data_IF_716051689487
#
_entry.id   IF_716051689487
#
_cell.length_a   1.000
_cell.length_b   1.000
_cell.length_c   1.000
_cell.angle_alpha   90.00
_cell.angle_beta   90.00
_cell.angle_gamma   90.00
#
_symmetry.space_group_name_H-M   'P 1'
#
loop_
_entity.id
_entity.type
_entity.pdbx_description
1 polymer ?
#
# COMPACT_ATOMS: atom_id res chain seq x y z
N UNK A 1 3.65 -3.95 -7.93
CA UNK A 1 4.45 -4.15 -6.90
C UNK A 1 5.28 -3.00 -6.58
N UNK A 2 4.96 -1.97 -7.20
CA UNK A 2 6.06 -0.85 -7.20
C UNK A 2 6.15 0.32 -5.79
N UNK A 3 4.04 0.21 -5.37
CA UNK A 3 4.27 1.18 -3.98
C UNK A 3 4.80 -0.06 -2.38
N UNK A 4 4.75 -1.06 -2.46
CA UNK A 4 5.48 -1.95 -1.77
C UNK A 4 6.45 -2.14 -1.79
N UNK A 5 7.60 -2.13 -2.63
CA UNK A 5 8.94 -2.42 -2.89
C UNK A 5 9.73 -1.04 -2.52
N UNK A 6 8.70 0.44 -3.09
CA UNK A 6 9.51 1.37 -2.34
C UNK A 6 9.04 1.57 -0.81
N UNK A 7 7.93 1.38 -0.29
CA UNK A 7 7.71 1.52 0.82
C UNK A 7 8.95 0.61 2.00
N UNK A 8 8.98 -1.04 1.13
CA UNK A 8 10.34 -1.51 1.75
C UNK A 8 11.55 -0.61 1.62
N UNK A 9 11.89 -0.13 0.67
CA UNK A 9 13.22 0.41 0.78
C UNK A 9 13.19 1.39 1.40
N UNK A 10 12.28 2.56 1.54
CA UNK A 10 12.13 3.52 2.27
C UNK A 10 12.56 3.14 4.08
N UNK A 11 11.93 1.89 4.38
CA UNK A 11 12.19 1.63 5.85
C UNK A 11 13.44 1.18 6.09
N UNK A 12 14.13 0.97 4.64
CA UNK A 12 15.49 0.28 5.13
C UNK A 12 15.45 -0.97 5.63
N UNK A 13 16.61 -1.05 6.34
CA UNK A 13 16.95 -2.34 7.08
C UNK A 13 17.20 -3.11 6.50
N UNK A 14 17.27 -4.47 7.65
CA UNK A 14 17.65 -5.74 7.48
C UNK A 14 16.40 -6.76 6.60
N UNK A 15 16.71 -6.94 5.26
CA UNK A 15 15.22 -7.42 4.78
C UNK A 15 15.73 -9.14 4.63
N UNK A 16 14.58 -9.88 5.39
CA UNK A 16 14.87 -11.78 5.19
C UNK A 16 13.91 -12.46 4.89
N UNK A 17 14.12 -13.25 3.49
CA UNK A 17 13.29 -14.35 3.27
C UNK A 17 14.02 -15.21 3.48
N UNK A 18 12.94 -16.75 3.26
CA UNK A 18 13.36 -17.83 3.36
C UNK A 18 14.86 -18.41 2.79
N UNK A 19 14.71 -17.65 1.80
CA UNK A 19 15.73 -17.62 0.98
C UNK A 19 16.88 -16.81 0.92
N UNK A 20 16.97 -15.96 0.85
CA UNK A 20 17.76 -14.69 1.08
C UNK A 20 17.76 -13.53 1.85
N UNK A 21 19.26 -12.67 2.56
CA UNK A 21 19.01 -12.01 3.35
C UNK A 21 19.79 -10.66 2.43
N UNK A 22 19.39 -9.19 2.60
CA UNK A 22 19.97 -8.39 2.41
C UNK A 22 19.94 -6.68 3.11
N UNK A 23 20.53 -6.50 3.65
CA UNK A 23 20.74 -4.81 4.10
C UNK A 23 20.07 -4.10 3.06
N UNK A 24 18.66 -3.18 3.35
CA UNK A 24 18.21 -2.39 2.16
C UNK A 24 19.11 -0.66 2.63
N UNK A 25 19.98 -0.73 4.11
CA UNK A 25 20.53 0.53 4.06
C UNK A 25 19.88 1.35 5.46
N UNK A 26 19.74 2.39 5.56
CA UNK A 26 19.44 3.13 6.44
C UNK A 26 18.31 3.55 6.24
N UNK A 27 17.19 3.32 7.30
CA UNK A 27 15.27 4.12 6.95
C UNK A 27 15.82 5.45 6.48
N UNK A 28 15.00 5.49 5.39
CA UNK A 28 14.83 7.11 4.65
C UNK A 28 13.76 7.57 5.24
N UNK A 29 12.85 7.37 5.75
CA UNK A 29 11.28 8.01 5.73
C UNK A 29 11.51 9.40 5.93
N UNK A 30 12.59 9.93 6.94
CA UNK A 30 12.65 11.38 7.29
C UNK A 30 12.84 11.85 5.91
N UNK A 31 13.97 11.33 4.74
CA UNK A 31 14.34 12.14 3.98
C UNK A 31 13.31 12.25 2.76
N UNK A 32 11.98 11.54 3.10
CA UNK A 32 11.18 11.51 1.42
C UNK A 32 10.15 12.45 2.44
N UNK A 33 9.94 12.90 1.63
CA UNK A 33 9.13 14.46 2.01
C UNK A 33 7.39 13.84 1.55
N UNK A 34 7.13 13.31 0.70
CA UNK A 34 5.57 12.76 -0.05
C UNK A 34 5.67 11.48 -0.42
N UNK A 35 5.10 11.00 0.17
CA UNK A 35 5.02 9.59 -0.66
C UNK A 35 2.80 8.82 -1.12
N UNK A 36 3.34 8.85 -2.51
CA UNK A 36 2.01 8.67 -3.37
C UNK A 36 1.63 7.35 -3.86
N UNK A 37 0.92 6.63 -3.30
CA UNK A 37 0.96 5.02 -3.48
C UNK A 37 -0.93 4.96 -4.12
N UNK A 38 -0.92 4.62 -5.45
CA UNK A 38 -1.43 5.01 -6.72
C UNK A 38 -2.03 3.33 -6.69
N UNK A 39 -3.35 2.83 -6.37
CA UNK A 39 -3.78 1.20 -6.81
C UNK A 39 -2.78 0.43 -6.71
N UNK A 40 -2.65 -0.08 -5.05
CA UNK A 40 -1.28 -0.39 -4.50
C UNK A 40 -1.97 -1.98 -3.65
N UNK A 41 -1.84 -2.60 -4.14
CA UNK A 41 -2.19 -3.92 -3.24
C UNK A 41 -1.38 -4.02 -1.85
N UNK A 42 -1.48 -3.16 -0.98
CA UNK A 42 -1.14 -3.75 0.73
C UNK A 42 -1.27 -4.55 1.56
N UNK A 43 -2.75 -5.25 1.03
CA UNK A 43 -3.21 -5.73 1.89
C UNK A 43 -3.13 -7.39 1.19
N UNK A 44 -2.72 -7.24 0.21
CA UNK A 44 -2.80 -8.37 -1.29
C UNK A 44 -4.20 -8.31 -1.98
N UNK A 45 -4.01 -9.31 -3.36
CA UNK A 45 -4.69 -9.34 -4.03
C UNK A 45 -5.88 -10.39 -3.95
N UNK A 46 -7.15 -10.40 -3.96
CA UNK A 46 -7.76 -11.64 -3.71
C UNK A 46 -7.81 -13.05 -4.94
N UNK A 47 -7.35 -12.41 -6.04
CA UNK A 47 -6.96 -13.55 -7.55
C UNK A 47 -5.67 -14.19 -6.68
N UNK A 48 -4.94 -13.86 -6.06
CA UNK A 48 -3.73 -14.43 -5.28
C UNK A 48 -3.97 -15.46 -4.08
N UNK A 49 -5.37 -15.08 -3.85
CA UNK A 49 -5.93 -16.48 -3.31
C UNK A 49 -5.71 -17.58 -3.34
N UNK A 50 -5.43 -18.26 -4.93
CA UNK A 50 -5.63 -19.04 -5.77
C UNK A 50 -4.71 -19.11 -6.66
N UNK A 51 -3.52 -17.99 -6.57
CA UNK A 51 -2.47 -17.83 -7.94
C UNK A 51 -1.28 -17.87 -7.28
N UNK A 52 -0.96 -18.75 -6.38
CA UNK A 52 0.40 -19.37 -6.10
C UNK A 52 1.44 -19.46 -6.85
N UNK A 53 0.81 -20.20 -7.84
CA UNK A 53 1.90 -20.39 -9.04
C UNK A 53 2.50 -19.42 -9.59
N UNK A 54 1.87 -18.14 -9.36
CA UNK A 54 2.84 -16.63 -9.81
C UNK A 54 3.75 -16.16 -8.46
N UNK A 55 4.93 -15.98 -9.12
CA UNK A 55 5.67 -15.49 -7.82
C UNK A 55 5.42 -14.13 -7.05
N UNK A 56 4.43 -13.26 -7.87
CA UNK A 56 3.84 -12.17 -7.52
C UNK A 56 3.06 -12.50 -6.32
N UNK A 57 2.20 -13.64 -6.28
CA UNK A 57 1.33 -14.68 -5.48
C UNK A 57 2.06 -14.88 -4.33
N UNK A 58 3.36 -14.92 -3.96
CA UNK A 58 4.07 -15.67 -3.35
C UNK A 58 3.29 -15.32 -1.92
N UNK A 59 3.59 -16.41 -0.61
CA UNK A 59 2.82 -15.97 0.45
C UNK A 59 3.85 -15.18 1.57
N UNK A 60 5.70 -15.06 0.79
CA UNK A 60 6.75 -14.49 1.79
C UNK A 60 6.77 -12.94 0.95
N UNK A 61 6.77 -13.12 -0.15
CA UNK A 61 7.28 -11.96 -1.46
C UNK A 61 6.13 -11.05 -2.26
N UNK A 62 5.35 -11.90 -2.46
CA UNK A 62 4.26 -11.70 -3.21
C UNK A 62 2.80 -10.69 -2.54
N UNK A 63 1.82 -10.81 -2.73
CA UNK A 63 0.43 -9.70 -2.59
C UNK A 63 -0.47 -11.19 -2.58
N UNK A 64 -0.24 -12.54 -1.90
CA UNK A 64 -1.08 -13.50 -1.37
C UNK A 64 -1.91 -12.36 0.02
N UNK A 65 -3.35 -12.79 -0.07
CA UNK A 65 -4.37 -11.45 0.83
C UNK A 65 -4.12 -12.92 2.02
N UNK A 66 -3.78 -13.85 2.19
CA UNK A 66 -4.11 -14.84 3.62
C UNK A 66 -5.62 -15.51 3.06
N UNK A 67 -5.96 -16.35 4.12
CA UNK A 67 -7.11 -17.22 3.71
C UNK A 67 -8.07 -16.74 4.78
N UNK A 68 -9.25 -16.95 4.42
CA UNK A 68 -10.60 -17.27 5.19
C UNK A 68 -11.76 -18.40 4.91
N UNK A 69 -11.89 -18.98 5.54
CA UNK A 69 -13.19 -19.71 5.37
C UNK A 69 -14.15 -19.26 6.07
N UNK A 70 -15.29 -19.11 4.99
CA UNK A 70 -15.93 -18.94 5.18
C UNK A 70 -17.07 -16.98 4.84
N UNK A 71 -15.68 -16.21 4.04
CA UNK A 71 -16.21 -15.17 3.37
C UNK A 71 -15.57 -14.77 1.81
N UNK A 72 -16.20 -14.33 1.09
CA UNK A 72 -15.31 -13.93 -0.11
C UNK A 72 -14.37 -13.02 0.24
N UNK A 73 -12.96 -13.16 -0.52
CA UNK A 73 -12.23 -12.23 0.22
C UNK A 73 -12.44 -11.00 -0.71
N UNK A 74 -13.34 -10.59 -1.81
CA UNK A 74 -13.38 -9.09 -2.00
C UNK A 74 -14.80 -9.01 -1.27
N UNK A 75 -15.46 -9.46 -0.09
CA UNK A 75 -16.46 -9.08 0.56
C UNK A 75 -16.47 -7.42 0.94
N UNK A 76 -17.63 -7.09 0.75
CA UNK A 76 -17.76 -5.45 1.22
C UNK A 76 -18.04 -5.75 2.69
N UNK A 77 -18.33 -6.88 2.92
CA UNK A 77 -19.21 -6.33 4.55
C UNK A 77 -17.80 -6.45 5.68
N UNK A 78 -17.23 -5.25 6.06
CA UNK A 78 -16.24 -5.07 7.19
C UNK A 78 -16.17 -6.04 8.09
N UNK A 79 -17.19 -6.84 8.75
CA UNK A 79 -17.61 -7.80 9.35
C UNK A 79 -17.24 -8.84 9.08
N UNK A 80 -17.46 -9.21 7.26
CA UNK A 80 -16.83 -10.68 6.99
C UNK A 80 -15.72 -11.39 7.37
N UNK A 81 -14.89 -10.60 8.38
CA UNK A 81 -13.53 -11.12 8.94
C UNK A 81 -14.05 -11.81 10.19
N UNK A 82 -15.02 -11.33 11.09
CA UNK A 82 -15.12 -11.82 11.96
C UNK A 82 -15.44 -13.28 12.82
N UNK A 83 -15.66 -14.01 11.38
CA UNK A 83 -14.83 -15.48 11.82
C UNK A 83 -14.01 -15.84 11.38
N UNK A 84 -13.21 -15.05 10.55
CA UNK A 84 -11.46 -15.25 10.24
C UNK A 84 -10.52 -14.66 11.59
N UNK A 85 -11.05 -14.04 12.62
CA UNK A 85 -9.39 -13.77 13.04
C UNK A 85 -8.72 -12.54 12.30
N UNK A 86 -7.48 -12.56 12.68
CA UNK A 86 -6.20 -11.60 12.04
C UNK A 86 -6.15 -12.80 11.30
N UNK A 87 -6.13 -12.48 9.53
CA UNK A 87 -6.06 -13.10 8.31
C UNK A 87 -4.49 -12.37 8.36
N UNK A 88 -3.71 -13.39 8.25
CA UNK A 88 -2.29 -13.10 7.72
C UNK A 88 -1.96 -13.47 6.41
N UNK A 89 -2.14 -12.09 5.72
CA UNK A 89 -1.19 -12.06 4.48
C UNK A 89 0.23 -12.01 4.22
N UNK A 90 1.02 -12.24 3.22
CA UNK A 90 2.12 -12.16 2.97
C UNK A 90 2.93 -11.55 3.82
N UNK A 91 4.08 -12.30 4.21
CA UNK A 91 5.04 -12.01 5.47
C UNK A 91 5.45 -10.15 5.00
N UNK A 92 5.97 -10.06 3.91
CA UNK A 92 6.30 -8.68 3.24
C UNK A 92 5.46 -7.64 3.99
N UNK A 93 4.38 -8.03 3.00
CA UNK A 93 3.25 -6.95 3.63
C UNK A 93 2.93 -6.46 4.89
N UNK A 94 2.55 -8.33 5.64
CA UNK A 94 2.56 -7.67 7.00
C UNK A 94 3.94 -7.00 7.73
N UNK A 95 4.62 -7.23 7.44
CA UNK A 95 6.16 -6.51 8.05
C UNK A 95 5.99 -4.83 7.69
N UNK A 96 5.90 -4.51 6.21
CA UNK A 96 5.53 -3.00 5.61
C UNK A 96 4.20 -2.75 6.74
N UNK A 97 3.28 -3.23 7.02
CA UNK A 97 2.37 -2.58 7.72
C UNK A 97 2.07 -2.06 9.44
N UNK A 98 3.01 -3.23 9.76
CA UNK A 98 3.41 -3.56 10.92
C UNK A 98 3.89 -2.51 12.08
N UNK A 99 4.44 -1.60 11.69
CA UNK A 99 5.60 -0.28 12.49
C UNK A 99 4.72 0.16 12.90
N UNK A 100 3.42 0.97 12.31
CA UNK A 100 3.03 2.64 12.88
C UNK A 100 3.62 3.09 12.17
N UNK A 101 4.68 3.17 11.65
CA UNK A 101 5.39 4.04 10.96
C UNK A 101 4.82 4.63 9.62
N UNK A 102 4.78 5.84 9.52
CA UNK A 102 4.53 6.46 8.09
C UNK A 102 5.88 6.21 7.23
N UNK A 103 5.57 6.07 5.93
CA UNK A 103 6.89 5.93 5.41
C UNK A 103 7.35 7.86 4.39
N UNK A 104 6.48 8.25 4.87
CA UNK A 104 7.09 9.52 4.86
C UNK A 104 6.86 10.61 5.51
N UNK A 105 6.81 12.05 5.15
CA UNK A 105 6.00 13.21 5.83
C UNK A 105 4.66 13.31 5.57
N UNK A 106 4.57 12.85 4.45
CA UNK A 106 2.83 12.53 3.72
C UNK A 106 3.28 11.84 2.95
N UNK A 107 2.02 11.03 3.57
CA UNK A 107 1.48 9.79 2.78
C UNK A 107 0.06 9.85 2.09
N UNK A 108 0.19 9.67 0.84
CA UNK A 108 -1.14 9.78 -0.13
C UNK A 108 -1.73 8.29 -0.30
N UNK A 109 -2.67 7.93 -0.78
CA UNK A 109 -3.20 6.78 -1.09
C UNK A 109 -4.32 7.07 -2.12
N UNK A 110 -3.95 6.46 -3.23
CA UNK A 110 -4.97 7.00 -4.67
C UNK A 110 -5.51 5.46 -5.06
N UNK A 111 -6.78 5.47 -5.41
CA UNK A 111 -7.45 4.67 -5.85
C UNK A 111 -8.78 4.48 -6.84
N UNK A 112 -9.30 3.53 -7.55
CA UNK A 112 -10.34 3.64 -8.49
C UNK A 112 -11.46 2.32 -7.80
N UNK A 113 -12.70 3.22 -7.26
CA UNK A 113 -13.83 1.71 -7.47
C UNK A 113 -14.09 1.20 -8.42
N UNK A 114 -13.34 1.32 -9.62
CA UNK A 114 -13.62 0.74 -10.79
C UNK A 114 -12.27 0.03 -11.34
N UNK A 115 -11.26 -0.53 -9.99
CA UNK A 115 -9.68 -0.96 -10.75
C UNK A 115 -9.76 -2.40 -11.13
N UNK A 116 -9.91 -2.71 -12.47
CA UNK A 116 -10.39 -4.51 -12.67
C UNK A 116 -9.26 -5.33 -12.45
N UNK A 117 -7.99 -4.82 -11.94
CA UNK A 117 -6.90 -5.92 -11.46
C UNK A 117 -6.72 -5.73 -10.39
N UNK A 118 -6.78 -5.24 -9.28
CA UNK A 118 -6.73 -4.92 -8.14
C UNK A 118 -7.87 -5.36 -7.02
N UNK A 119 -8.66 -4.44 -7.57
CA UNK A 119 -10.00 -4.96 -6.79
C UNK A 119 -10.04 -3.68 -5.94
N UNK A 120 -10.65 -3.51 -5.44
CA UNK A 120 -11.40 -2.51 -3.69
C UNK A 120 -10.46 -3.29 -2.87
N UNK A 121 -11.16 -4.05 -2.32
CA UNK A 121 -11.63 -4.92 -0.96
C UNK A 121 -10.76 -6.32 -0.80
N UNK A 122 -10.41 -6.23 0.34
CA UNK A 122 -9.19 -7.62 0.43
C UNK A 122 -10.02 -7.96 2.17
N UNK A 123 -10.11 -8.81 2.51
CA UNK A 123 -11.00 -8.77 3.90
C UNK A 123 -12.27 -7.90 4.08
N UNK A 124 -12.71 -7.55 3.36
CA UNK A 124 -13.09 -6.00 3.94
C UNK A 124 -12.77 -4.71 4.15
N UNK A 125 -11.01 -4.59 3.92
CA UNK A 125 -10.44 -3.43 3.73
C UNK A 125 -10.03 -3.22 2.85
N UNK A 126 -9.48 -1.68 2.11
CA UNK A 126 -9.08 -1.30 1.18
C UNK A 126 -7.77 -1.52 0.60
N UNK A 127 -7.66 -2.22 -0.48
CA UNK A 127 -6.65 -3.10 -0.88
C UNK A 127 -5.25 -1.79 -0.99
N UNK A 128 -5.74 -1.09 -1.75
CA UNK A 128 -5.01 0.47 -1.83
C UNK A 128 -4.68 1.25 -0.70
N UNK A 129 -5.14 0.94 0.07
CA UNK A 129 -4.95 1.78 1.45
C UNK A 129 -3.75 1.49 2.07
N UNK A 130 -2.29 2.68 1.73
CA UNK A 130 -1.36 2.13 2.82
C UNK A 130 -1.67 2.99 4.44
N UNK A 131 -1.82 1.76 5.26
CA UNK A 131 -1.67 2.26 6.61
C UNK A 131 -0.57 3.85 6.91
N UNK A 132 -2.03 4.67 7.79
CA UNK A 132 -1.31 5.84 8.34
C UNK A 132 -1.25 7.03 7.52
N UNK A 133 -1.86 6.65 6.36
CA UNK A 133 -1.67 7.75 4.91
C UNK A 133 -2.49 9.04 5.55
N UNK A 134 -2.42 9.87 5.38
CA UNK A 134 -2.89 11.50 5.40
C UNK A 134 -3.72 11.92 4.30
N UNK A 135 -3.59 11.48 3.65
CA UNK A 135 -4.56 11.69 2.13
C UNK A 135 -5.29 10.26 1.74
N UNK A 136 -6.71 10.59 1.40
CA UNK A 136 -7.00 9.12 0.71
C UNK A 136 -7.88 10.25 -0.75
N UNK A 137 -7.80 9.33 -1.90
CA UNK A 137 -8.53 10.47 -3.09
C UNK A 137 -9.16 9.17 -3.40
N UNK A 138 -10.26 8.74 -3.89
CA UNK A 138 -10.98 7.53 -4.47
C UNK A 138 -11.75 8.18 -5.82
N UNK A 139 -11.64 7.49 -6.79
CA UNK A 139 -11.93 8.01 -8.06
C UNK A 139 -12.93 6.94 -8.29
N UNK A 140 -13.85 6.92 -9.54
CA UNK A 140 -14.72 6.21 -10.21
C UNK A 140 -14.13 6.06 -11.70
N UNK A 141 -14.61 5.25 -12.13
CA UNK A 141 -14.47 4.90 -14.41
C UNK A 141 -13.02 5.07 -14.76
N UNK A 142 -11.97 4.93 -13.80
CA UNK A 142 -11.05 4.47 -13.93
C UNK A 142 -10.38 3.15 -14.09
N UNK A 143 -9.87 2.75 -15.12
CA UNK A 143 -9.22 1.42 -14.75
C UNK A 143 -8.01 1.23 -13.58
N UNK A 144 -6.98 0.14 -13.75
CA UNK A 144 -5.96 -0.20 -12.86
C UNK A 144 -4.91 0.54 -13.61
N UNK A 145 -4.93 0.70 -15.09
CA UNK A 145 -3.97 1.51 -15.58
C UNK A 145 -3.95 2.89 -15.84
N UNK A 146 -5.37 3.44 -15.73
CA UNK A 146 -5.71 5.08 -16.03
C UNK A 146 -5.38 5.57 -14.33
N UNK A 147 -5.27 4.98 -13.66
CA UNK A 147 -5.05 5.81 -12.30
C UNK A 147 -3.69 6.20 -12.23
N UNK A 148 -2.69 5.67 -13.20
CA UNK A 148 -1.49 6.50 -13.17
C UNK A 148 -1.50 7.33 -14.07
N UNK A 149 -2.23 7.11 -14.88
CA UNK A 149 -2.11 8.06 -16.72
C UNK A 149 -2.92 9.31 -16.04
N UNK A 150 -4.26 9.31 -15.82
CA UNK A 150 -5.01 9.95 -16.14
C UNK A 150 -5.29 10.95 -14.64
N UNK A 151 -4.29 10.44 -13.59
CA UNK A 151 -4.15 11.37 -12.31
C UNK A 151 -3.01 12.01 -12.03
N UNK A 152 -2.42 12.23 -13.30
CA UNK A 152 -0.85 12.96 -13.02
C UNK A 152 -0.80 14.22 -12.13
N UNK A 153 -1.87 15.01 -13.03
CA UNK A 153 -2.52 16.70 -12.22
C UNK A 153 -2.96 16.13 -10.64
N UNK A 154 -3.45 15.48 -10.42
CA UNK A 154 -3.59 15.01 -8.63
C UNK A 154 -2.23 15.04 -8.38
N UNK A 155 -1.86 14.05 -8.45
CA UNK A 155 -0.67 13.41 -8.17
C UNK A 155 0.59 14.28 -7.71
N UNK A 156 0.86 15.61 -9.19
CA UNK A 156 1.12 17.37 -9.22
C UNK A 156 0.72 18.19 -7.56
N UNK A 157 -0.42 17.97 -7.81
CA UNK A 157 -1.04 18.85 -6.85
C UNK A 157 -0.95 18.56 -4.99
N UNK A 158 -0.80 17.01 -5.12
CA UNK A 158 -0.63 16.79 -3.63
C UNK A 158 0.84 17.26 -3.28
N UNK A 159 1.78 16.93 -4.09
CA UNK A 159 2.77 17.38 -3.74
C UNK A 159 3.18 18.47 -3.18
N UNK A 160 3.05 19.82 -4.42
CA UNK A 160 2.54 21.18 -4.40
C UNK A 160 1.81 21.34 -3.09
N UNK A 161 0.79 20.96 -2.56
CA UNK A 161 0.41 21.21 -0.98
C UNK A 161 0.83 20.57 0.28
N UNK A 162 1.67 19.65 0.31
CA UNK A 162 3.11 19.49 1.07
C UNK A 162 4.38 19.95 0.91
N UNK A 163 4.14 20.46 -0.14
CA UNK A 163 5.91 21.47 -0.20
C UNK A 163 4.92 23.13 0.38
N UNK A 164 4.05 23.81 -0.01
CA UNK A 164 3.69 24.73 1.03
C UNK A 164 3.44 24.90 2.18
N UNK A 165 3.05 23.43 2.81
CA UNK A 165 3.35 23.79 4.68
C UNK A 165 4.51 23.00 4.61
N UNK A 166 5.49 23.39 4.36
CA UNK A 166 7.18 23.09 4.81
C UNK A 166 7.45 24.46 4.29
N UNK A 167 7.37 25.57 3.16
CA UNK A 167 7.59 26.76 3.15
C UNK A 167 7.12 27.62 4.18
N UNK A 168 6.16 27.38 4.93
CA UNK A 168 5.52 27.69 6.34
C UNK A 168 5.90 27.34 7.65
N UNK A 169 6.38 26.80 7.83
CA UNK A 169 7.20 26.02 8.49
C UNK A 169 8.28 26.33 8.96
N UNK A 170 9.10 26.43 7.47
CA UNK A 170 10.63 26.83 7.30
C UNK A 170 10.61 28.38 7.93
N UNK A 171 9.55 29.41 7.71
CA UNK A 171 9.61 30.59 7.73
C UNK A 171 9.94 30.90 9.11
N UNK A 172 10.45 30.44 10.50
CA UNK A 172 10.46 30.54 12.08
C UNK A 172 12.14 30.52 12.01
N UNK A 173 13.07 30.57 10.80
CA UNK A 173 14.07 30.44 11.53
C UNK A 173 15.62 31.33 10.52
N UNK A 174 15.85 32.63 11.03
CA UNK A 174 17.27 32.95 10.68
C UNK A 174 17.75 33.70 12.04
#
# INVERSE_FOLDING_TARGET
>A
MGATIARRIIKGGQYTTSTESCDLGHDLTKRVNTFISIASANYGMCICEHALAFAACGMETGFHPGTCTGTSCDSQDYKSTENCGDVKYSSTLMDLNKDGKKVAGFVASLWSEDDEIIGNLVWGRHTSLVPHSDMRKIYTNLSHMDMKSSTAADQYNIIRMNDQKFTFADSTEY
#
